data_IF_508800904569
#
_entry.id   IF_508800904569
#
_cell.length_a   1.000
_cell.length_b   1.000
_cell.length_c   1.000
_cell.angle_alpha   90.00
_cell.angle_beta   90.00
_cell.angle_gamma   90.00
#
_symmetry.space_group_name_H-M   'P 1'
#
loop_
_entity.id
_entity.type
_entity.pdbx_description
1 polymer ?
#
# COMPACT_ATOMS: atom_id res chain seq x y z
N UNK A 1 -16.51 8.51 9.03
CA UNK A 1 -16.21 7.02 8.96
C UNK A 1 -14.69 7.49 8.70
N UNK A 2 -14.30 6.40 9.85
CA UNK A 2 -12.64 6.43 9.89
C UNK A 2 -12.06 5.61 8.63
N UNK A 3 -11.98 5.96 7.77
CA UNK A 3 -11.12 5.27 6.86
C UNK A 3 -10.02 4.16 7.17
N UNK A 4 -10.14 2.90 7.23
CA UNK A 4 -9.41 1.77 7.79
C UNK A 4 -8.60 1.53 6.62
N UNK A 5 -7.25 1.67 6.51
CA UNK A 5 -6.73 1.20 5.65
C UNK A 5 -5.87 -0.87 5.79
N UNK A 6 -6.88 -1.52 5.76
CA UNK A 6 -6.24 -2.78 6.04
C UNK A 6 -6.47 -3.64 4.73
N UNK A 7 -5.64 -5.07 4.71
CA UNK A 7 -5.56 -5.97 3.77
C UNK A 7 -6.85 -6.38 2.84
N UNK A 8 -7.88 -6.05 3.01
CA UNK A 8 -9.20 -6.10 2.49
C UNK A 8 -9.52 -4.99 1.53
N UNK A 9 -9.34 -4.17 2.40
CA UNK A 9 -8.89 -2.74 1.48
C UNK A 9 -8.29 -2.10 0.34
N UNK A 10 -7.03 -3.13 0.84
CA UNK A 10 -5.55 -3.03 -0.50
C UNK A 10 -6.15 -3.76 -1.62
N UNK A 11 -6.07 -5.03 -1.05
CA UNK A 11 -6.49 -6.13 -1.87
C UNK A 11 -8.19 -5.69 -2.88
N UNK A 12 -9.21 -4.96 -2.31
CA UNK A 12 -10.51 -4.33 -3.18
C UNK A 12 -9.77 -3.17 -4.01
N UNK A 13 -8.82 -2.27 -3.65
CA UNK A 13 -8.49 -1.29 -4.12
C UNK A 13 -7.57 -1.54 -5.80
N UNK A 14 -6.53 -2.49 -5.30
CA UNK A 14 -5.69 -3.55 -6.25
C UNK A 14 -6.79 -3.96 -7.32
N UNK A 15 -7.78 -4.59 -6.89
CA UNK A 15 -8.89 -5.40 -7.79
C UNK A 15 -9.63 -4.29 -8.74
N UNK A 16 -10.54 -3.42 -7.89
CA UNK A 16 -11.43 -2.22 -8.46
C UNK A 16 -10.23 -1.31 -9.82
N UNK A 17 -8.68 -1.16 -9.47
CA UNK A 17 -8.14 -0.53 -10.48
C UNK A 17 -7.17 -1.44 -11.51
N UNK A 18 -7.92 -2.49 -11.19
CA UNK A 18 -6.64 -3.70 -12.31
C UNK A 18 -5.38 -3.17 -12.30
N UNK A 19 -4.89 -3.15 -11.05
CA UNK A 19 -3.16 -2.99 -10.66
C UNK A 19 -2.23 -4.11 -11.24
N UNK A 20 -1.15 -4.20 -12.12
CA UNK A 20 -1.10 -4.97 -12.03
C UNK A 20 1.08 -5.05 -12.35
N UNK A 21 1.98 -5.69 -12.19
CA UNK A 21 3.38 -5.86 -12.39
C UNK A 21 4.58 -4.86 -11.94
N UNK A 22 3.66 -3.36 -12.77
CA UNK A 22 4.61 -2.18 -12.69
C UNK A 22 4.38 -1.51 -11.98
N UNK A 23 3.54 -1.27 -10.85
CA UNK A 23 3.05 -0.33 -9.95
C UNK A 23 3.55 -0.97 -8.45
N UNK A 24 3.74 0.15 -7.33
CA UNK A 24 3.91 0.30 -5.81
C UNK A 24 2.50 0.99 -5.46
N UNK A 25 2.11 0.80 -4.84
CA UNK A 25 0.73 1.20 -3.96
C UNK A 25 1.84 1.94 -2.75
N UNK A 26 2.26 3.26 -2.56
CA UNK A 26 2.30 4.24 -1.56
C UNK A 26 1.40 4.55 -0.17
N UNK A 27 1.86 4.42 0.86
CA UNK A 27 0.93 4.52 2.34
C UNK A 27 1.60 5.65 3.01
N UNK A 28 0.56 6.06 3.92
CA UNK A 28 1.42 7.06 4.86
C UNK A 28 2.11 6.17 6.08
N UNK A 29 2.93 6.04 6.78
CA UNK A 29 4.05 5.20 7.74
C UNK A 29 2.72 4.50 8.68
N UNK A 30 2.07 5.19 9.61
CA UNK A 30 1.20 4.80 10.03
C UNK A 30 -0.13 4.08 9.76
N UNK A 31 -0.57 4.38 8.26
CA UNK A 31 -1.11 3.13 7.34
C UNK A 31 -0.04 2.06 7.22
N UNK A 32 1.02 2.00 6.61
CA UNK A 32 2.01 0.72 6.29
C UNK A 32 2.07 -0.11 7.65
N UNK A 33 2.55 1.06 8.85
CA UNK A 33 2.56 0.22 10.18
C UNK A 33 1.32 -0.96 11.14
N UNK A 34 0.18 0.13 10.56
CA UNK A 34 -0.70 -0.71 10.71
C UNK A 34 -0.97 -1.55 10.33
N UNK A 35 -0.73 -2.02 9.01
CA UNK A 35 -0.82 -3.10 8.03
C UNK A 35 0.09 -4.18 8.44
N UNK A 36 1.06 -3.96 8.53
CA UNK A 36 2.38 -4.66 8.90
C UNK A 36 2.22 -5.51 10.81
N UNK A 37 1.64 -4.91 11.05
CA UNK A 37 1.38 -5.03 12.89
C UNK A 37 0.27 -5.93 12.99
N UNK A 38 -0.73 -6.09 11.94
CA UNK A 38 -1.64 -6.96 11.65
C UNK A 38 -0.99 -8.17 11.20
N UNK A 39 -0.23 -8.14 10.44
CA UNK A 39 1.09 -9.38 10.06
C UNK A 39 1.80 -10.05 10.91
N UNK A 40 2.00 -11.41 10.98
CA UNK A 40 3.21 -11.57 11.33
C UNK A 40 4.82 -10.89 10.82
N UNK A 41 5.19 -10.14 11.95
CA UNK A 41 6.86 -10.03 11.16
C UNK A 41 6.38 -8.24 10.92
N UNK A 42 7.75 -7.68 11.50
CA UNK A 42 8.30 -6.41 10.81
C UNK A 42 8.94 -6.64 9.26
N UNK A 43 8.23 -5.98 8.32
CA UNK A 43 8.42 -6.56 7.20
C UNK A 43 8.61 -4.88 6.11
N UNK A 44 9.68 -4.48 5.75
CA UNK A 44 10.30 -3.31 5.05
C UNK A 44 9.34 -3.09 3.57
N UNK A 45 8.81 -3.73 3.22
CA UNK A 45 7.62 -4.60 2.12
C UNK A 45 6.50 -5.30 2.08
N UNK A 46 5.70 -4.98 1.49
CA UNK A 46 4.62 -5.99 2.07
C UNK A 46 3.99 -6.13 0.58
N UNK A 47 3.82 -7.54 -0.03
CA UNK A 47 3.15 -7.79 -1.35
C UNK A 47 1.79 -8.29 -1.55
N UNK A 48 1.05 -7.48 -1.65
CA UNK A 48 -0.96 -8.11 -1.95
C UNK A 48 -0.74 -8.06 -2.96
N UNK A 49 -1.38 -9.51 -3.88
CA UNK A 49 -1.52 -9.83 -4.95
C UNK A 49 -0.80 -9.29 -5.78
N UNK A 50 0.24 -9.42 -5.70
CA UNK A 50 1.35 -9.17 -7.01
C UNK A 50 1.85 -7.73 -7.04
N UNK A 51 1.07 -6.63 -6.16
CA UNK A 51 1.69 -5.37 -5.82
C UNK A 51 2.30 -4.93 -4.37
N UNK A 52 3.57 -4.57 -4.95
CA UNK A 52 4.43 -3.90 -3.79
C UNK A 52 3.56 -2.79 -2.93
N UNK A 53 4.07 -2.79 -1.73
CA UNK A 53 3.23 -1.95 -0.62
C UNK A 53 4.41 -1.14 -0.06
N UNK A 54 4.52 -0.09 0.04
CA UNK A 54 6.10 0.72 1.08
C UNK A 54 4.99 1.84 1.89
N UNK A 55 5.74 1.96 2.89
CA UNK A 55 5.95 3.07 3.64
C UNK A 55 6.13 4.83 2.46
N UNK A 56 5.59 5.85 2.56
CA UNK A 56 5.83 6.86 2.50
C UNK A 56 6.36 7.66 3.24
N UNK A 57 7.80 7.73 3.00
CA UNK A 57 8.92 8.24 3.53
C UNK A 57 9.33 9.71 3.07
N UNK A 58 8.27 10.63 2.32
CA UNK A 58 8.61 11.94 1.96
C UNK A 58 7.31 12.97 2.31
N UNK A 59 6.35 12.03 2.67
CA UNK A 59 4.98 12.88 3.25
C UNK A 59 4.08 13.64 1.97
N UNK A 60 4.12 12.50 1.35
CA UNK A 60 3.43 12.65 -0.32
C UNK A 60 2.12 12.24 0.19
N UNK A 61 1.84 11.02 1.01
CA UNK A 61 0.40 10.98 1.09
C UNK A 61 -0.38 10.72 2.19
N UNK A 62 -0.97 11.81 2.53
CA UNK A 62 -1.83 11.52 3.66
C UNK A 62 -2.42 10.50 4.55
N UNK A 63 -2.65 10.25 5.89
CA UNK A 63 -2.94 9.08 6.63
C UNK A 63 -4.50 8.57 6.00
N UNK A 64 -4.67 7.60 5.75
CA UNK A 64 -5.73 6.92 5.21
C UNK A 64 -5.80 7.27 3.50
N UNK A 65 -5.13 7.75 2.81
CA UNK A 65 -5.23 7.54 1.02
C UNK A 65 -4.16 6.60 0.54
N UNK A 66 -4.56 6.14 -0.35
CA UNK A 66 -3.05 4.89 -0.89
C UNK A 66 -3.01 6.17 -2.38
N UNK A 67 -1.92 5.99 -2.43
CA UNK A 67 -1.18 6.59 -3.79
C UNK A 67 -0.71 5.39 -4.87
N UNK A 68 -0.69 5.24 -5.72
CA UNK A 68 0.18 4.57 -7.13
C UNK A 68 0.84 5.14 -8.03
N UNK A 69 2.05 4.33 -7.37
CA UNK A 69 3.33 4.95 -7.89
C UNK A 69 3.51 4.08 -9.76
N UNK A 70 3.92 4.04 -10.22
CA UNK A 70 4.16 3.51 -11.85
C UNK A 70 5.59 3.51 -11.60
N UNK A 71 6.18 2.54 -11.81
CA UNK A 71 7.42 1.95 -12.10
C UNK A 71 8.32 1.90 -13.29
N UNK A 72 8.35 2.91 -13.73
CA UNK A 72 8.54 2.40 -15.66
C UNK A 72 10.34 1.79 -15.38
N UNK A 73 9.58 0.96 -15.88
CA UNK A 73 11.21 0.09 -15.65
C UNK A 73 11.87 0.50 -17.60
N UNK A 74 12.74 0.96 -17.47
CA UNK A 74 13.42 1.66 -18.90
C UNK A 74 14.43 0.41 -19.51
#
# INVERSE_FOLDING_TARGET
MKKNIDLATIKRFILANALKGNVMLMLHPSNFEKLVNAGKKKVKSLRVAGVNIIADNNNEVKENEIDVLEINLA
#
